data_IF_327011732260
#
_entry.id   IF_327011732260
#
_cell.length_a   1.000
_cell.length_b   1.000
_cell.length_c   1.000
_cell.angle_alpha   90.00
_cell.angle_beta   90.00
_cell.angle_gamma   90.00
#
_symmetry.space_group_name_H-M   'P 1'
#
loop_
_entity.id
_entity.type
_entity.pdbx_description
1 polymer ?
#
# COMPACT_ATOMS: atom_id res chain seq x y z
N UNK A 1 -15.85 -8.27 12.02
CA UNK A 1 -14.62 -8.55 11.85
C UNK A 1 -13.98 -7.56 11.71
N UNK A 2 -13.50 -7.19 12.65
CA UNK A 2 -12.53 -6.16 12.73
C UNK A 2 -11.46 -5.96 12.26
N UNK A 3 -11.73 -4.92 11.54
CA UNK A 3 -10.53 -4.76 10.35
C UNK A 3 -9.53 -4.20 10.94
N UNK A 4 -8.59 -5.45 11.37
CA UNK A 4 -7.06 -4.59 11.65
C UNK A 4 -6.47 -4.06 10.91
N UNK A 5 -6.50 -2.21 10.70
CA UNK A 5 -5.63 -1.56 10.28
C UNK A 5 -4.23 -2.14 10.55
N UNK A 6 -3.24 -2.18 9.66
CA UNK A 6 -2.21 -2.76 9.34
C UNK A 6 -1.51 -1.91 10.26
N UNK A 7 -0.86 -2.28 11.40
CA UNK A 7 -0.35 -1.65 12.68
C UNK A 7 1.27 -1.43 12.53
N UNK A 8 1.69 -0.34 12.31
CA UNK A 8 2.91 -0.04 11.86
C UNK A 8 3.59 -0.15 13.23
N UNK A 9 3.69 -0.73 14.34
CA UNK A 9 4.50 -1.49 15.41
C UNK A 9 4.95 -2.81 14.53
N UNK A 10 4.17 -3.54 13.92
CA UNK A 10 4.53 -4.71 13.28
C UNK A 10 6.29 -4.28 12.46
N UNK A 11 6.07 -3.35 11.87
CA UNK A 11 7.74 -2.83 11.00
C UNK A 11 8.64 -3.05 11.63
N UNK A 12 8.80 -2.73 13.75
CA UNK A 12 10.02 -2.58 14.41
C UNK A 12 10.45 -3.58 14.22
N UNK A 13 9.95 -4.98 14.65
CA UNK A 13 10.23 -6.44 14.60
C UNK A 13 10.25 -6.76 13.10
N UNK A 14 10.50 -5.80 12.00
CA UNK A 14 10.32 -6.57 10.59
C UNK A 14 11.76 -7.17 10.11
N UNK A 15 11.88 -6.75 8.76
CA UNK A 15 13.25 -6.87 8.06
C UNK A 15 13.90 -5.15 8.60
N UNK A 16 15.26 -4.98 7.95
CA UNK A 16 15.65 -3.85 8.47
C UNK A 16 15.50 -2.82 7.59
N UNK A 17 14.80 -3.35 6.18
CA UNK A 17 13.99 -2.12 5.70
C UNK A 17 12.25 -1.68 5.83
N UNK A 18 11.72 -2.80 6.98
CA UNK A 18 10.75 -2.65 7.17
C UNK A 18 10.76 -1.44 8.66
N UNK A 19 12.33 -1.70 9.33
CA UNK A 19 12.93 -0.65 10.64
C UNK A 19 12.97 0.53 9.62
N UNK A 20 13.41 0.55 8.86
CA UNK A 20 14.17 2.02 8.44
C UNK A 20 12.53 3.07 7.89
N UNK A 21 11.79 2.03 7.29
CA UNK A 21 10.54 2.28 7.33
C UNK A 21 9.75 3.31 8.31
N UNK A 22 10.10 2.40 9.19
CA UNK A 22 9.26 2.45 10.42
C UNK A 22 9.65 3.84 11.22
N UNK A 23 11.21 4.07 11.11
CA UNK A 23 11.69 5.16 11.72
C UNK A 23 11.83 6.42 10.59
N UNK A 24 11.40 6.34 9.21
CA UNK A 24 11.27 7.27 8.17
C UNK A 24 9.97 8.12 8.53
N UNK A 25 9.15 6.70 8.76
CA UNK A 25 7.29 7.78 8.67
C UNK A 25 7.51 8.25 10.24
N UNK A 26 8.50 7.99 11.15
CA UNK A 26 7.94 8.36 12.64
C UNK A 26 8.90 9.72 12.52
N UNK A 27 9.70 9.97 11.75
CA UNK A 27 10.47 11.42 11.89
C UNK A 27 10.11 12.43 10.92
N UNK A 28 9.13 11.59 9.77
CA UNK A 28 8.70 12.63 9.10
C UNK A 28 7.12 13.19 9.90
N UNK A 29 6.37 12.19 10.61
CA UNK A 29 5.53 12.69 11.77
C UNK A 29 4.02 12.63 10.76
N UNK A 30 4.13 11.96 9.64
CA UNK A 30 2.95 11.45 8.63
C UNK A 30 2.20 11.25 8.74
N UNK A 31 2.25 9.84 9.71
CA UNK A 31 0.72 9.34 10.49
C UNK A 31 0.06 10.48 11.54
N UNK A 32 1.08 11.42 12.12
CA UNK A 32 0.05 12.18 13.57
C UNK A 32 -0.46 13.39 12.23
N UNK A 33 0.52 14.37 11.55
CA UNK A 33 0.27 15.09 10.67
C UNK A 33 -1.23 15.03 9.95
N UNK A 34 -1.41 13.81 9.15
CA UNK A 34 -2.50 13.12 8.37
C UNK A 34 -3.34 12.64 9.66
N UNK A 35 -3.67 12.69 10.59
CA UNK A 35 -4.75 12.07 11.32
C UNK A 35 -5.93 12.47 11.08
N UNK A 36 -6.22 13.33 10.63
CA UNK A 36 -7.56 13.79 10.18
C UNK A 36 -8.52 13.18 9.15
N UNK A 37 -6.89 12.87 8.28
CA UNK A 37 -7.66 11.62 7.12
C UNK A 37 -6.97 10.84 7.05
N UNK A 38 -7.94 10.15 8.54
CA UNK A 38 -7.44 8.71 8.89
C UNK A 38 -6.40 7.52 8.14
N UNK A 39 -4.86 8.59 8.12
CA UNK A 39 -3.63 7.80 7.04
C UNK A 39 -3.34 6.01 7.57
N UNK A 40 -3.65 5.60 6.89
CA UNK A 40 -3.01 4.00 6.27
C UNK A 40 -2.03 3.74 5.85
N UNK A 41 -0.67 3.05 6.22
CA UNK A 41 0.41 2.45 5.34
C UNK A 41 -0.21 1.19 4.99
N UNK A 42 -0.25 1.35 3.22
CA UNK A 42 0.06 0.03 2.54
C UNK A 42 0.92 0.02 1.89
N UNK A 43 0.57 -0.73 0.74
CA UNK A 43 1.73 -0.84 -0.37
C UNK A 43 2.78 -2.82 0.26
N UNK A 44 4.00 -2.31 -0.68
CA UNK A 44 4.43 -3.89 -0.07
C UNK A 44 5.11 -4.01 1.14
N UNK A 45 6.10 -2.89 1.28
CA UNK A 45 6.76 -3.20 2.99
C UNK A 45 6.67 -3.72 3.64
N UNK A 46 5.26 -3.25 4.28
CA UNK A 46 4.47 -3.83 5.29
C UNK A 46 4.52 -5.37 5.22
N UNK A 47 4.20 -6.02 3.72
CA UNK A 47 4.24 -7.41 3.44
C UNK A 47 5.28 -7.98 3.02
N UNK A 48 6.51 -7.29 3.05
CA UNK A 48 7.32 -7.87 3.38
C UNK A 48 7.86 -8.50 1.52
N UNK A 49 7.49 -7.98 0.87
CA UNK A 49 7.54 -8.41 -0.70
C UNK A 49 8.23 -6.87 -1.40
N UNK A 50 8.76 -6.37 -0.75
CA UNK A 50 9.15 -4.93 -1.39
C UNK A 50 10.67 -5.15 -2.30
N UNK A 51 10.87 -4.44 -2.71
CA UNK A 51 12.37 -4.04 -3.32
C UNK A 51 12.65 -2.73 -3.15
N UNK A 52 14.52 -2.95 -3.44
CA UNK A 52 14.82 -1.73 -3.40
C UNK A 52 14.11 -0.75 -3.90
N UNK A 53 14.12 0.19 -3.71
CA UNK A 53 13.29 1.66 -4.29
C UNK A 53 11.54 1.73 -4.48
N UNK A 54 11.43 0.57 -3.32
CA UNK A 54 9.61 0.02 -3.42
C UNK A 54 9.22 1.44 -1.98
N UNK A 55 8.29 2.69 -2.88
CA UNK A 55 7.73 3.41 -1.86
C UNK A 55 7.07 3.33 -0.71
N UNK A 56 6.54 4.17 0.36
CA UNK A 56 6.00 4.19 1.06
C UNK A 56 4.61 4.93 1.05
N UNK A 57 3.47 3.99 0.36
CA UNK A 57 1.96 4.41 0.02
C UNK A 57 1.69 4.70 1.40
N UNK A 58 1.23 5.78 1.56
CA UNK A 58 -0.07 6.15 2.65
C UNK A 58 -1.89 6.54 2.10
N UNK A 59 -2.35 5.55 2.47
CA UNK A 59 -3.83 6.12 1.93
C UNK A 59 -4.49 6.90 3.00
N UNK A 60 -5.28 7.63 2.33
CA UNK A 60 -5.90 9.00 3.37
C UNK A 60 -7.35 8.91 2.49
N UNK A 61 -8.56 9.18 3.24
CA UNK A 61 -9.64 9.33 3.09
C UNK A 61 -9.64 11.22 3.57
N UNK A 62 -10.42 11.76 2.36
CA UNK A 62 -10.71 13.06 2.54
C UNK A 62 -12.00 13.67 1.69
N UNK A 63 -13.06 13.82 2.05
CA UNK A 63 -14.01 14.41 1.92
C UNK A 63 -14.00 15.30 0.59
N UNK A 64 -12.99 16.61 1.06
CA UNK A 64 -12.55 17.57 0.59
C UNK A 64 -10.77 17.73 0.33
N UNK A 65 -10.84 17.03 -1.05
CA UNK A 65 -9.67 17.30 -1.63
C UNK A 65 -8.55 18.45 -1.67
N UNK A 66 -9.53 19.78 -1.90
CA UNK A 66 -8.70 21.00 -1.80
C UNK A 66 -8.30 21.64 -0.86
N UNK A 67 -9.03 20.88 0.40
CA UNK A 67 -8.38 20.99 1.87
C UNK A 67 -7.35 20.33 2.10
N UNK A 68 -7.75 18.97 1.59
CA UNK A 68 -6.47 18.14 2.11
C UNK A 68 -5.17 18.58 0.92
N UNK A 69 -5.48 18.80 -0.22
CA UNK A 69 -4.18 19.44 -0.93
C UNK A 69 -3.41 20.78 -0.69
N UNK A 70 -4.31 21.60 -0.16
CA UNK A 70 -3.90 22.89 0.68
C UNK A 70 -2.80 22.46 2.45
N UNK A 71 -3.58 21.68 2.91
CA UNK A 71 -2.69 21.10 4.33
C UNK A 71 -1.75 20.33 3.73
N UNK A 72 -1.49 19.49 2.80
CA UNK A 72 -0.29 19.18 2.55
C UNK A 72 0.49 19.93 1.70
N UNK A 73 0.57 20.25 1.02
CA UNK A 73 1.58 22.21 0.48
C UNK A 73 1.88 22.90 1.70
N UNK A 74 1.08 22.77 2.72
CA UNK A 74 1.36 23.54 3.68
C UNK A 74 2.30 22.17 4.43
N UNK A 75 2.01 21.32 5.02
CA UNK A 75 3.42 20.40 5.79
C UNK A 75 4.59 20.40 4.90
N UNK A 76 4.22 20.04 3.34
CA UNK A 76 5.40 19.10 2.76
C UNK A 76 6.12 20.04 1.79
N UNK A 77 5.47 21.20 0.96
CA UNK A 77 5.64 21.89 -0.03
C UNK A 77 6.80 22.34 0.34
N UNK A 78 7.84 22.26 1.17
CA UNK A 78 8.75 23.01 1.59
C UNK A 78 9.86 21.60 0.88
N UNK A 79 9.66 20.50 1.12
CA UNK A 79 10.58 19.45 0.50
C UNK A 79 10.99 19.26 -0.81
N UNK A 80 12.11 20.02 -1.50
CA UNK A 80 12.90 19.87 -2.84
C UNK A 80 12.03 19.20 -3.35
N UNK A 81 11.82 17.86 -3.31
CA UNK A 81 11.20 16.78 -4.00
C UNK A 81 9.22 16.56 -4.11
N UNK A 82 8.99 17.85 -3.98
CA UNK A 82 7.62 17.52 -3.29
C UNK A 82 7.29 17.70 -4.79
N UNK A 83 6.10 17.02 -5.15
CA UNK A 83 5.17 16.58 -6.09
C UNK A 83 3.91 16.94 -5.75
N UNK A 84 2.81 17.55 -6.38
CA UNK A 84 1.22 16.91 -6.29
C UNK A 84 0.42 17.00 -7.28
N UNK A 85 -0.62 16.66 -7.44
CA UNK A 85 -1.67 16.38 -8.64
C UNK A 85 -2.66 15.85 -8.19
N UNK A 86 -3.74 16.45 -8.58
CA UNK A 86 -5.13 15.85 -8.59
C UNK A 86 -5.68 15.26 -9.94
N UNK A 87 -6.03 14.26 -9.66
CA UNK A 87 -6.51 13.19 -11.67
C UNK A 87 -7.51 12.29 -11.17
N UNK A 88 -8.01 11.75 -12.30
CA UNK A 88 -8.71 10.59 -12.51
C UNK A 88 -8.43 9.27 -11.60
N UNK A 89 -8.37 8.19 -11.10
CA UNK A 89 -8.15 7.32 -10.69
C UNK A 89 -9.35 6.55 -10.44
N UNK A 90 -9.49 4.77 -11.72
CA UNK A 90 -10.74 4.29 -11.63
C UNK A 90 -11.85 5.04 -11.29
N UNK A 91 -12.36 5.90 -11.88
CA UNK A 91 -13.59 7.19 -11.97
C UNK A 91 -13.41 8.03 -10.94
N UNK A 92 -12.47 7.85 -10.32
CA UNK A 92 -12.83 8.69 -9.00
C UNK A 92 -11.68 10.06 -8.60
N UNK A 93 -12.11 11.28 -8.38
CA UNK A 93 -10.87 12.28 -7.87
C UNK A 93 -9.97 12.19 -7.07
N UNK A 94 -8.55 12.20 -7.78
CA UNK A 94 -7.52 11.61 -6.67
C UNK A 94 -6.68 12.32 -6.51
N UNK A 95 -6.25 13.15 -5.06
CA UNK A 95 -5.18 13.55 -5.07
C UNK A 95 -4.12 12.98 -4.71
N UNK A 96 -2.51 13.12 -5.21
CA UNK A 96 -1.49 12.29 -5.35
C UNK A 96 -0.65 13.74 -4.88
N UNK A 97 0.20 12.93 -3.71
CA UNK A 97 1.35 13.99 -3.47
C UNK A 97 2.50 12.92 -2.90
N UNK A 98 3.47 13.29 -3.90
CA UNK A 98 5.12 13.03 -3.45
C UNK A 98 5.86 13.34 -3.32
N UNK A 99 7.21 12.82 -2.19
CA UNK A 99 7.89 13.56 -1.80
C UNK A 99 9.10 12.32 -1.61
N UNK A 100 10.28 13.24 -0.92
CA UNK A 100 11.82 12.52 -0.78
C UNK A 100 12.25 12.37 0.53
N UNK A 101 12.57 11.30 1.54
CA UNK A 101 12.24 12.09 2.88
C UNK A 101 13.18 10.37 3.23
N UNK A 102 14.30 10.65 4.33
CA UNK A 102 14.69 9.91 4.75
C UNK A 102 15.01 8.10 3.83
N UNK A 103 15.67 8.70 2.86
CA UNK A 103 15.65 7.32 1.98
C UNK A 103 14.93 6.34 1.39
N UNK A 104 13.23 7.53 1.98
CA UNK A 104 12.26 6.33 0.72
C UNK A 104 11.63 7.38 0.14
N UNK A 105 10.88 7.10 -0.87
CA UNK A 105 9.53 7.99 -1.73
C UNK A 105 8.23 7.66 -0.38
N UNK A 106 8.02 8.63 -0.21
CA UNK A 106 6.67 8.75 0.00
C UNK A 106 5.37 8.86 -1.03
N UNK A 107 4.55 8.15 -0.78
CA UNK A 107 3.09 8.86 -2.01
C UNK A 107 1.90 8.63 -1.19
N UNK A 108 1.23 9.60 -0.87
CA UNK A 108 0.02 10.22 -0.27
C UNK A 108 -0.91 9.79 -1.70
N UNK A 109 -2.34 8.79 -1.26
CA UNK A 109 -2.96 8.71 -2.13
C UNK A 109 -4.20 9.03 -1.20
N UNK A 110 -5.02 10.00 -1.30
CA UNK A 110 -5.90 10.56 -1.07
C UNK A 110 -7.03 10.80 -2.13
N UNK A 111 -8.39 10.05 -1.66
CA UNK A 111 -9.47 10.09 -1.88
C UNK A 111 -10.81 10.39 -1.45
N UNK A 112 -12.13 10.95 -1.55
CA UNK A 112 -13.23 10.85 -1.11
C UNK A 112 -13.80 9.42 -0.25
N UNK A 113 -12.81 8.43 -0.46
CA UNK A 113 -13.60 6.80 -0.56
C UNK A 113 -12.75 6.96 0.96
N UNK A 114 -13.79 6.27 1.67
CA UNK A 114 -13.26 5.41 2.98
C UNK A 114 -11.98 4.60 2.56
N UNK A 115 -10.47 4.84 3.28
CA UNK A 115 -9.31 3.91 2.98
C UNK A 115 -10.11 2.07 2.97
N UNK A 116 -10.94 1.64 4.02
CA UNK A 116 -10.92 0.18 3.80
C UNK A 116 -11.80 -0.05 2.28
N UNK A 117 -12.35 0.67 1.56
CA UNK A 117 -12.93 0.68 0.03
C UNK A 117 -12.25 1.05 -0.73
N UNK A 118 -10.88 1.30 -0.41
CA UNK A 118 -10.07 1.80 -1.89
C UNK A 118 -9.60 0.79 -2.06
N UNK A 119 -9.05 0.36 -3.20
CA UNK A 119 -8.65 -0.64 -4.29
C UNK A 119 -7.35 -0.75 -3.35
N UNK A 120 -6.16 0.18 -3.24
CA UNK A 120 -4.63 -0.27 -2.86
C UNK A 120 -4.91 -1.26 -1.65
N UNK A 121 -5.97 -0.64 -0.59
CA UNK A 121 -5.97 -1.52 0.89
C UNK A 121 -6.76 -2.66 0.83
N UNK A 122 -7.29 -3.01 -0.45
CA UNK A 122 -7.88 -3.90 -0.29
C UNK A 122 -6.96 -5.26 -1.20
N UNK A 123 -6.22 -4.50 -2.15
CA UNK A 123 -5.19 -5.48 -2.67
C UNK A 123 -4.05 -5.79 -1.59
N UNK A 124 -3.79 -4.68 -0.65
CA UNK A 124 -2.83 -4.93 0.62
C UNK A 124 -3.41 -6.22 1.22
N UNK A 125 -4.98 -6.06 2.03
CA UNK A 125 -5.24 -7.18 2.79
C UNK A 125 -5.32 -8.81 2.02
N UNK A 126 -5.58 -8.89 0.76
CA UNK A 126 -5.77 -9.89 -0.10
C UNK A 126 -4.19 -10.59 -0.22
N UNK A 127 -3.46 -9.42 -0.59
CA UNK A 127 -2.00 -9.76 -0.71
C UNK A 127 -1.01 -10.74 0.82
N UNK A 128 -1.86 -9.77 1.72
CA UNK A 128 -1.66 -10.21 3.21
C UNK A 128 -1.91 -11.52 3.30
N UNK A 129 -2.95 -11.46 3.20
CA UNK A 129 -3.89 -13.05 3.00
C UNK A 129 -3.14 -14.36 2.90
N UNK A 130 -2.97 -14.09 1.21
CA UNK A 130 -2.51 -14.72 0.44
C UNK A 130 -0.68 -15.31 1.06
N UNK A 131 -0.35 -14.19 1.42
CA UNK A 131 0.96 -14.81 1.92
C UNK A 131 1.64 -15.14 3.77
N UNK A 132 0.11 -15.04 3.96
CA UNK A 132 -0.40 -15.95 5.15
C UNK A 132 -0.34 -17.38 5.12
N UNK A 133 -1.02 -17.56 4.12
CA UNK A 133 -1.52 -18.33 3.74
C UNK A 133 -0.17 -19.64 3.68
N UNK A 134 0.42 -19.12 2.66
CA UNK A 134 1.72 -19.77 1.96
C UNK A 134 2.88 -18.45 1.72
N UNK A 135 3.51 -18.71 2.93
CA UNK A 135 4.66 -18.06 3.56
C UNK A 135 5.76 -18.16 2.67
N UNK A 136 6.11 -19.18 1.92
CA UNK A 136 7.05 -19.47 1.00
C UNK A 136 6.64 -18.61 -0.51
N UNK A 137 5.74 -17.78 -0.47
CA UNK A 137 5.72 -17.56 -1.77
C UNK A 137 6.08 -15.97 -1.76
N UNK A 138 6.68 -15.26 -0.61
CA UNK A 138 7.58 -14.11 -0.51
C UNK A 138 8.45 -14.44 -1.37
N UNK A 139 9.80 -14.65 -1.47
CA UNK A 139 10.84 -14.52 -2.28
C UNK A 139 10.57 -14.61 -3.62
N UNK A 140 9.84 -15.88 -4.62
CA UNK A 140 9.24 -16.19 -5.79
C UNK A 140 8.98 -14.44 -5.81
N UNK A 141 7.26 -14.23 -5.18
CA UNK A 141 6.90 -12.58 -5.14
C UNK A 141 8.00 -11.85 -5.41
N UNK A 142 8.72 -11.28 -4.97
CA UNK A 142 9.99 -10.69 -4.33
C UNK A 142 11.08 -10.94 -6.24
N UNK A 143 11.21 -11.91 -6.39
CA UNK A 143 12.06 -12.12 -7.87
C UNK A 143 11.33 -11.50 -9.04
N UNK A 144 9.91 -11.94 -8.92
CA UNK A 144 9.10 -11.42 -9.79
C UNK A 144 9.17 -9.94 -10.06
N UNK A 145 9.04 -9.35 -8.78
CA UNK A 145 9.59 -8.13 -8.44
C UNK A 145 10.37 -6.91 -8.83
N UNK A 146 11.76 -8.19 -8.98
CA UNK A 146 13.60 -7.67 -9.51
C UNK A 146 13.21 -7.88 -10.79
N UNK A 147 12.77 -8.64 -11.17
CA UNK A 147 12.65 -8.99 -12.86
C UNK A 147 11.45 -7.58 -13.59
N UNK A 148 10.83 -6.68 -12.45
CA UNK A 148 10.13 -5.77 -13.29
C UNK A 148 8.71 -6.05 -13.69
N UNK A 149 8.32 -6.96 -12.88
CA UNK A 149 7.09 -7.18 -12.70
C UNK A 149 6.45 -6.20 -11.09
N UNK A 150 4.90 -5.38 -11.47
CA UNK A 150 4.45 -4.93 -10.51
C UNK A 150 3.85 -5.65 -9.87
N UNK A 151 3.51 -5.23 -8.48
CA UNK A 151 2.69 -6.15 -7.15
C UNK A 151 1.96 -7.12 -7.65
N UNK A 152 0.29 -6.56 -8.02
CA UNK A 152 -0.52 -7.61 -8.52
C UNK A 152 -0.09 -8.24 -9.54
N UNK A 153 0.72 -7.69 -11.00
CA UNK A 153 1.18 -9.24 -11.29
C UNK A 153 1.95 -10.02 -11.35
N UNK A 154 2.97 -9.67 -10.29
CA UNK A 154 3.76 -10.41 -9.63
C UNK A 154 2.94 -12.04 -8.56
N UNK A 155 1.97 -10.90 -7.77
CA UNK A 155 1.05 -12.02 -7.25
C UNK A 155 0.22 -13.19 -8.48
N UNK A 156 -0.16 -12.21 -9.64
CA UNK A 156 -1.22 -13.03 -10.50
C UNK A 156 -0.25 -14.25 -11.16
N UNK A 157 1.11 -13.85 -11.45
CA UNK A 157 1.87 -14.77 -11.81
C UNK A 157 2.36 -16.04 -11.22
N UNK A 158 2.87 -15.60 -9.85
CA UNK A 158 2.73 -16.85 -8.68
C UNK A 158 1.82 -17.46 -8.40
N UNK A 159 0.40 -17.04 -8.62
CA UNK A 159 -0.65 -18.10 -7.94
C UNK A 159 -1.00 -18.50 -9.54
N UNK A 160 -0.49 -18.14 -10.48
CA UNK A 160 -1.42 -18.77 -11.82
C UNK A 160 -2.81 -18.02 -12.63
N UNK A 161 -3.27 -17.00 -11.86
CA UNK A 161 -4.25 -15.94 -12.06
C UNK A 161 -4.31 -16.24 -12.98
N UNK A 162 -5.70 -16.37 -13.92
CA UNK A 162 -5.89 -15.89 -14.94
C UNK A 162 -7.04 -14.97 -15.44
N UNK A 163 -6.53 -13.81 -16.52
CA UNK A 163 -7.47 -12.43 -16.81
C UNK A 163 -6.34 -11.20 -16.09
N UNK A 164 -7.28 -9.87 -16.06
CA UNK A 164 -6.74 -9.26 -15.43
C UNK A 164 -5.84 -8.63 -13.76
N UNK A 165 -4.45 -9.21 -13.44
CA UNK A 165 -4.03 -9.04 -12.22
C UNK A 165 -4.90 -8.16 -11.08
N UNK A 166 -5.20 -6.93 -11.48
CA UNK A 166 -5.52 -6.22 -10.74
C UNK A 166 -6.98 -6.56 -10.05
N UNK A 167 -7.91 -6.98 -11.34
CA UNK A 167 -9.37 -7.26 -11.07
C UNK A 167 -9.40 -8.82 -10.40
N UNK A 168 -8.42 -9.79 -10.93
CA UNK A 168 -8.19 -11.15 -9.85
C UNK A 168 -8.28 -10.95 -8.41
N UNK A 169 -7.41 -10.41 -7.95
CA UNK A 169 -6.89 -9.87 -7.07
C UNK A 169 -8.51 -9.77 -5.87
N UNK A 170 -8.23 -8.32 -6.68
CA UNK A 170 -10.17 -8.02 -5.78
C UNK A 170 -11.08 -9.32 -5.68
N UNK A 171 -11.54 -9.66 -6.41
CA UNK A 171 -11.67 -10.56 -6.72
C UNK A 171 -11.68 -12.02 -5.47
N UNK A 172 -10.77 -12.34 -5.52
CA UNK A 172 -10.16 -13.16 -4.29
C UNK A 172 -10.06 -12.64 -3.14
N UNK A 173 -10.01 -11.74 -2.80
CA UNK A 173 -10.45 -10.44 -1.48
C UNK A 173 -11.68 -11.18 -0.77
N UNK A 174 -12.95 -11.77 -1.60
CA UNK A 174 -14.01 -11.79 -0.89
C UNK A 174 -14.58 -13.45 -0.79
N UNK A 175 -13.42 -13.95 -0.78
CA UNK A 175 -13.06 -15.42 -0.71
C UNK A 175 -12.99 -15.48 1.03
N UNK A 176 -13.02 -16.53 1.78
CA UNK A 176 -12.77 -16.95 2.70
C UNK A 176 -11.26 -17.47 2.75
N UNK A 177 -10.63 -17.64 3.67
CA UNK A 177 -9.30 -18.67 3.42
C UNK A 177 -9.39 -20.08 3.43
N UNK A 178 -10.02 -20.47 4.03
CA UNK A 178 -10.69 -22.11 3.21
C UNK A 178 -10.82 -22.19 1.60
N UNK A 179 -11.44 -21.27 1.37
CA UNK A 179 -11.88 -20.69 -0.24
C UNK A 179 -10.18 -20.91 -1.19
N UNK A 180 -9.73 -20.05 -0.35
CA UNK A 180 -8.63 -19.58 -0.66
C UNK A 180 -7.02 -20.64 -0.60
N UNK A 181 -7.61 -21.73 0.52
CA UNK A 181 -6.89 -22.49 0.29
C UNK A 181 -7.17 -23.77 -0.35
N UNK A 182 -8.04 -24.26 -0.78
CA UNK A 182 -8.49 -25.00 -1.59
C UNK A 182 -8.09 -24.81 -2.61
N UNK A 183 -8.28 -23.18 -3.74
CA UNK A 183 -8.03 -23.34 -4.82
C UNK A 183 -6.33 -23.24 -5.13
N UNK A 184 -5.51 -23.44 -4.25
CA UNK A 184 -4.11 -23.10 -4.05
C UNK A 184 -2.87 -24.63 -3.74
N UNK A 185 -4.15 -25.26 -3.25
CA UNK A 185 -3.45 -26.51 -2.88
C UNK A 185 -3.79 -27.83 -3.51
N UNK A 186 -4.56 -27.74 -4.65
CA UNK A 186 -4.84 -28.96 -5.63
C UNK A 186 -4.03 -28.77 -6.90
#
# INVERSE_FOLDING_TARGET
>A
MQHQAFNLNTLKNGTERQQAAYDAIVRIGVMQALRPYTPVLAGTIPLDVDIPGSDLDILCYAPDLDTFAAEAEQQYGHIPTFNAQTKPINGHATHLVRFQAFDFDFELFTQAIPVEQQNGYVHMLIEHRLLALFPQSREPIRNLKRGGLKTEPAFAHHFKLIGDPYIVLLQLARLDDADLLRRFTT
#
